data_IF_414225403056
#
_entry.id   IF_414225403056
#
_cell.length_a   1.000
_cell.length_b   1.000
_cell.length_c   1.000
_cell.angle_alpha   90.00
_cell.angle_beta   90.00
_cell.angle_gamma   90.00
#
_symmetry.space_group_name_H-M   'P 1'
#
loop_
_entity.id
_entity.type
_entity.pdbx_description
1 polymer ?
#
# COMPACT_ATOMS: atom_id res chain seq x y z
N UNK A 1 31.23 6.42 27.60
CA UNK A 1 29.68 6.36 28.00
C UNK A 1 29.00 7.28 27.43
N UNK A 2 29.43 8.84 27.20
CA UNK A 2 28.66 9.47 26.89
C UNK A 2 28.30 9.52 25.09
N UNK A 3 29.00 8.51 24.59
CA UNK A 3 29.50 8.39 22.80
C UNK A 3 28.10 7.51 22.58
N UNK A 4 28.15 6.47 23.41
CA UNK A 4 26.89 5.19 23.20
C UNK A 4 25.31 6.26 23.74
N UNK A 5 25.15 7.27 24.55
CA UNK A 5 24.40 7.73 24.81
C UNK A 5 23.68 9.17 23.62
N UNK A 6 24.90 9.36 23.07
CA UNK A 6 24.63 9.93 21.25
C UNK A 6 24.32 9.86 20.76
N UNK A 7 24.66 8.41 20.56
CA UNK A 7 24.15 7.41 19.42
C UNK A 7 22.54 6.53 19.48
N UNK A 8 22.58 6.46 20.53
CA UNK A 8 21.29 6.15 21.42
C UNK A 8 20.43 7.35 20.90
N UNK A 9 20.74 8.75 21.26
CA UNK A 9 19.93 9.39 20.64
C UNK A 9 19.61 10.47 19.80
N UNK A 10 20.42 9.83 18.90
CA UNK A 10 20.56 9.16 17.30
C UNK A 10 19.74 8.77 16.75
N UNK A 11 19.56 7.82 17.57
CA UNK A 11 19.19 6.28 17.00
C UNK A 11 17.45 6.65 17.20
N UNK A 12 16.71 7.18 16.58
CA UNK A 12 15.38 7.93 16.37
C UNK A 12 15.04 7.96 15.07
N UNK A 13 13.59 7.64 14.90
CA UNK A 13 13.02 7.97 13.62
C UNK A 13 12.96 9.96 13.18
N UNK A 14 13.79 10.23 12.68
CA UNK A 14 13.40 11.88 12.26
C UNK A 14 12.88 12.21 11.31
N UNK A 15 11.80 11.32 10.47
CA UNK A 15 11.35 11.36 9.40
C UNK A 15 10.47 12.44 9.31
N UNK A 16 9.37 13.02 10.50
CA UNK A 16 8.17 13.83 10.36
C UNK A 16 8.87 14.81 10.77
N UNK A 17 10.85 14.86 11.59
CA UNK A 17 11.39 16.23 11.79
C UNK A 17 11.89 16.98 10.39
N UNK A 18 12.42 15.90 9.71
CA UNK A 18 12.88 16.14 8.57
C UNK A 18 11.84 16.88 7.16
N UNK A 19 10.81 15.66 7.37
CA UNK A 19 9.62 16.03 6.38
C UNK A 19 8.53 16.13 7.43
N UNK A 20 8.46 17.62 7.42
CA UNK A 20 7.08 18.05 8.31
C UNK A 20 5.42 17.93 7.47
N UNK A 21 4.70 17.44 8.06
CA UNK A 21 3.27 17.69 7.50
C UNK A 21 2.49 18.69 7.42
N UNK A 22 3.18 19.14 6.72
CA UNK A 22 2.33 20.99 6.47
C UNK A 22 1.22 20.38 5.47
N UNK A 23 -0.22 21.92 5.94
CA UNK A 23 -1.36 21.56 5.32
C UNK A 23 -2.45 20.54 5.86
N UNK A 24 -2.05 19.65 6.68
CA UNK A 24 -2.88 18.56 7.46
C UNK A 24 -3.35 18.72 8.96
N UNK A 25 -4.60 18.72 9.01
CA UNK A 25 -4.51 18.46 10.46
C UNK A 25 -4.53 17.60 11.11
N UNK A 26 -5.30 16.30 10.12
CA UNK A 26 -4.50 14.55 10.63
C UNK A 26 -3.73 14.52 9.84
N UNK A 27 -2.62 14.16 10.07
CA UNK A 27 -1.17 13.77 9.66
C UNK A 27 -0.41 12.65 10.49
N UNK A 28 0.33 12.01 9.99
CA UNK A 28 1.13 11.06 10.50
C UNK A 28 2.33 11.49 12.08
N UNK A 29 1.75 10.61 12.66
CA UNK A 29 2.49 10.76 13.81
C UNK A 29 4.08 10.01 14.04
N UNK A 30 4.95 10.46 14.89
CA UNK A 30 6.27 9.28 14.97
C UNK A 30 6.12 8.01 15.21
N UNK A 31 5.43 7.87 16.04
CA UNK A 31 4.75 6.34 16.33
C UNK A 31 4.11 5.50 15.22
N UNK A 32 3.68 6.40 14.37
CA UNK A 32 3.01 5.93 12.86
C UNK A 32 3.86 5.83 11.83
N UNK A 33 4.42 6.66 12.07
CA UNK A 33 5.42 6.67 10.88
C UNK A 33 6.92 5.43 11.71
N UNK A 34 7.28 5.35 12.73
CA UNK A 34 7.71 3.82 13.25
C UNK A 34 7.13 2.77 12.85
N UNK A 35 5.77 2.99 12.82
CA UNK A 35 5.07 1.61 12.31
C UNK A 35 5.33 1.66 11.10
N UNK A 36 5.19 2.25 9.88
CA UNK A 36 5.17 2.51 8.38
C UNK A 36 7.43 1.84 8.34
N UNK A 37 8.04 2.55 9.10
CA UNK A 37 9.18 1.76 8.79
C UNK A 37 9.82 0.37 9.31
N UNK A 38 8.82 -0.43 10.38
CA UNK A 38 8.95 -1.62 10.54
C UNK A 38 8.37 -2.50 9.36
N UNK A 39 6.64 -1.63 8.77
CA UNK A 39 6.42 -2.52 7.57
C UNK A 39 7.74 -2.41 6.42
N UNK A 40 7.94 -1.65 5.95
CA UNK A 40 9.17 -1.32 5.19
C UNK A 40 10.33 -2.18 5.37
N UNK A 41 10.80 -2.39 6.84
CA UNK A 41 11.89 -3.65 6.97
C UNK A 41 11.68 -4.79 6.35
N UNK A 42 9.92 -5.48 6.95
CA UNK A 42 9.69 -6.16 7.05
C UNK A 42 9.31 -6.88 4.88
N UNK A 43 8.96 -5.54 4.44
CA UNK A 43 8.57 -6.13 3.20
C UNK A 43 10.14 -5.98 1.90
N UNK A 44 10.98 -5.31 2.77
CA UNK A 44 12.32 -5.10 2.13
C UNK A 44 13.09 -6.71 2.39
N UNK A 45 13.48 -7.09 3.74
CA UNK A 45 14.04 -8.55 4.42
C UNK A 45 13.42 -9.66 3.40
N UNK A 46 11.75 -9.72 3.38
CA UNK A 46 11.01 -10.60 2.85
C UNK A 46 11.11 -10.54 1.61
N UNK A 47 11.42 -10.03 0.61
CA UNK A 47 11.98 -9.48 -0.87
C UNK A 47 13.22 -10.18 -0.76
N UNK A 48 14.53 -9.29 -0.07
CA UNK A 48 15.47 -10.00 -0.12
C UNK A 48 16.00 -12.28 0.29
N UNK A 49 14.84 -11.95 1.54
CA UNK A 49 15.19 -13.62 1.12
C UNK A 49 14.75 -14.35 0.51
N UNK A 50 13.38 -14.17 -0.43
CA UNK A 50 12.92 -14.46 -1.76
C UNK A 50 13.99 -14.56 -2.50
N UNK A 51 14.68 -13.27 -2.97
CA UNK A 51 15.87 -13.11 -4.36
C UNK A 51 16.63 -14.33 -3.76
N UNK A 52 17.15 -14.43 -2.89
CA UNK A 52 18.54 -15.63 -2.01
C UNK A 52 17.74 -16.59 -1.99
N UNK A 53 16.90 -17.41 -1.45
CA UNK A 53 15.83 -18.36 -2.18
C UNK A 53 15.69 -19.14 -3.59
N UNK A 54 15.52 -17.75 -4.40
CA UNK A 54 15.06 -17.90 -5.25
C UNK A 54 16.32 -18.64 -6.76
N UNK A 55 17.63 -17.94 -6.37
CA UNK A 55 18.87 -18.24 -6.81
C UNK A 55 18.91 -19.69 -6.48
N UNK A 56 18.52 -20.16 -5.43
CA UNK A 56 18.74 -22.12 -5.34
C UNK A 56 18.16 -22.86 -5.79
N UNK A 57 17.00 -22.37 -6.94
CA UNK A 57 16.30 -23.08 -7.70
C UNK A 57 16.25 -22.92 -8.75
N UNK A 58 16.92 -24.03 -9.96
CA UNK A 58 16.95 -24.31 -11.57
C UNK A 58 15.41 -22.71 -12.36
N UNK A 59 15.94 -22.12 -13.31
CA UNK A 59 15.11 -21.56 -13.70
C UNK A 59 13.66 -21.66 -13.86
N UNK A 60 13.25 -22.65 -14.43
CA UNK A 60 11.81 -23.69 -14.40
C UNK A 60 11.31 -23.52 -13.17
N UNK A 61 11.37 -23.36 -11.87
CA UNK A 61 11.16 -23.47 -10.37
C UNK A 61 10.84 -21.98 -10.15
N UNK A 62 11.18 -21.05 -10.93
CA UNK A 62 11.18 -19.30 -10.40
C UNK A 62 9.77 -18.74 -10.45
N UNK A 63 9.11 -19.17 -10.96
CA UNK A 63 7.84 -18.73 -11.15
C UNK A 63 7.03 -17.93 -10.16
N UNK A 64 7.24 -19.06 -9.48
CA UNK A 64 6.46 -18.62 -7.86
C UNK A 64 6.93 -17.37 -7.41
N UNK A 65 8.49 -17.42 -7.23
CA UNK A 65 9.50 -16.81 -6.46
C UNK A 65 9.14 -14.80 -7.09
N UNK A 66 8.97 -14.94 -8.28
CA UNK A 66 8.68 -13.78 -9.49
C UNK A 66 7.69 -13.28 -8.32
N UNK A 67 6.39 -14.10 -8.73
CA UNK A 67 5.61 -13.10 -7.94
C UNK A 67 4.99 -12.85 -6.53
N UNK A 68 5.70 -13.68 -5.88
CA UNK A 68 6.23 -13.01 -4.65
C UNK A 68 7.35 -11.66 -4.41
N UNK A 69 8.53 -12.06 -5.29
CA UNK A 69 9.54 -10.80 -4.90
C UNK A 69 8.78 -9.44 -5.41
N UNK A 70 8.10 -9.47 -6.75
CA UNK A 70 7.73 -8.15 -7.16
C UNK A 70 6.82 -7.68 -6.13
N UNK A 71 5.63 -8.11 -5.81
CA UNK A 71 4.86 -7.45 -4.50
C UNK A 71 5.30 -7.15 -3.20
N UNK A 72 6.63 -8.00 -2.43
CA UNK A 72 7.36 -7.28 -1.64
C UNK A 72 8.36 -6.48 -1.96
N UNK A 73 8.95 -6.26 -2.96
CA UNK A 73 9.58 -4.98 -3.65
C UNK A 73 9.07 -3.91 -3.87
N UNK A 74 7.32 -3.60 -4.61
CA UNK A 74 6.77 -2.46 -4.55
C UNK A 74 6.32 -2.04 -3.42
N UNK A 75 5.73 -2.94 -2.67
CA UNK A 75 5.30 -2.37 -1.13
C UNK A 75 5.97 -2.08 -0.19
N UNK A 76 7.74 -2.65 -0.34
CA UNK A 76 8.66 -1.29 0.36
C UNK A 76 8.92 -0.23 -0.15
N UNK A 77 9.13 -0.34 -1.27
CA UNK A 77 9.21 1.34 -1.84
C UNK A 77 7.56 2.43 -1.46
N UNK A 78 6.75 1.53 -1.14
CA UNK A 78 5.36 2.44 -1.04
C UNK A 78 5.60 2.70 0.56
N UNK A 79 5.97 1.69 1.51
CA UNK A 79 6.11 2.03 3.01
C UNK A 79 7.27 2.77 3.26
N UNK A 80 8.35 2.57 2.46
CA UNK A 80 9.36 4.10 2.35
C UNK A 80 9.16 4.83 2.39
N UNK A 81 8.20 5.47 1.00
CA UNK A 81 7.65 6.78 0.99
C UNK A 81 6.73 6.80 1.97
N UNK A 82 5.75 6.14 2.41
CA UNK A 82 4.95 6.95 3.24
C UNK A 82 6.12 6.94 4.88
N UNK A 83 6.61 6.00 5.65
CA UNK A 83 7.39 6.48 6.51
C UNK A 83 8.08 7.69 6.64
N UNK A 84 8.78 7.84 5.51
CA UNK A 84 9.36 9.28 5.79
C UNK A 84 8.12 10.11 5.51
N UNK A 85 7.21 10.36 5.24
CA UNK A 85 6.36 11.18 5.49
C UNK A 85 5.86 11.26 4.21
N UNK A 86 6.35 10.81 2.79
CA UNK A 86 6.41 11.50 1.16
C UNK A 86 5.22 10.97 0.76
N UNK A 87 4.80 11.41 -0.55
CA UNK A 87 4.05 10.74 -1.39
C UNK A 87 2.51 11.40 -1.44
N UNK A 88 1.94 11.88 0.24
CA UNK A 88 0.46 12.52 0.97
C UNK A 88 0.24 13.73 -0.12
N UNK A 89 -1.28 13.87 0.17
CA UNK A 89 -1.65 15.26 -0.32
C UNK A 89 -3.04 15.52 0.69
N UNK A 90 -3.26 16.57 1.37
CA UNK A 90 -4.10 17.34 2.37
C UNK A 90 -5.25 17.83 1.81
N UNK A 91 -6.86 16.73 2.26
CA UNK A 91 -7.67 16.35 1.90
C UNK A 91 -8.83 16.72 2.77
N UNK A 92 -9.55 17.53 2.30
CA UNK A 92 -10.38 18.35 3.59
C UNK A 92 -11.46 17.34 3.84
N UNK A 93 -11.76 17.27 4.69
CA UNK A 93 -12.85 16.34 5.49
C UNK A 93 -14.08 16.48 5.11
N UNK A 94 -14.57 15.62 4.65
CA UNK A 94 -16.51 15.65 4.20
C UNK A 94 -17.02 16.49 6.09
N UNK A 95 -16.78 15.54 6.47
CA UNK A 95 -17.73 15.26 7.93
C UNK A 95 -16.45 15.70 8.95
N UNK A 96 -17.27 16.47 10.44
CA UNK A 96 -16.41 16.65 11.42
C UNK A 96 -16.62 16.04 12.36
N UNK A 97 -16.47 14.76 12.33
CA UNK A 97 -16.80 13.87 13.36
C UNK A 97 -15.78 13.17 14.20
N UNK A 98 -14.58 13.83 14.04
CA UNK A 98 -13.43 13.64 14.03
C UNK A 98 -12.16 14.49 14.39
N UNK A 99 -11.88 14.51 15.57
CA UNK A 99 -11.49 16.28 15.87
C UNK A 99 -10.07 15.91 16.79
N UNK A 100 -8.86 16.72 16.31
CA UNK A 100 -7.52 16.27 17.45
C UNK A 100 -7.18 18.28 17.70
N UNK A 101 -6.60 18.28 19.14
CA UNK A 101 -6.58 19.77 19.69
C UNK A 101 -5.14 20.42 19.06
N UNK A 102 -4.29 19.53 17.69
CA UNK A 102 -3.75 20.25 16.85
C UNK A 102 -4.51 20.87 15.79
N UNK A 103 -5.95 20.51 15.30
CA UNK A 103 -6.54 21.42 14.20
C UNK A 103 -6.95 23.19 14.56
N UNK A 104 -6.96 22.95 13.13
CA UNK A 104 -7.07 24.72 12.61
C UNK A 104 -8.37 24.88 11.95
N UNK A 105 -8.68 23.88 10.97
CA UNK A 105 -9.62 24.07 10.24
C UNK A 105 -10.65 23.20 10.72
N UNK A 106 -12.15 23.75 10.26
CA UNK A 106 -13.29 22.96 10.49
C UNK A 106 -13.90 22.77 9.09
N UNK A 107 -14.24 21.26 8.63
CA UNK A 107 -14.14 20.22 9.14
C UNK A 107 -12.34 20.37 8.55
N UNK A 108 -11.24 19.36 8.95
CA UNK A 108 -9.96 19.50 9.35
C UNK A 108 -9.63 18.54 7.75
N UNK A 109 -8.54 19.08 7.50
CA UNK A 109 -7.54 18.27 6.16
C UNK A 109 -6.96 17.22 6.92
N UNK A 110 -6.84 16.04 5.99
CA UNK A 110 -6.47 15.00 6.47
C UNK A 110 -5.53 14.64 5.43
N UNK A 111 -4.38 14.34 6.32
CA UNK A 111 -3.04 13.61 5.46
C UNK A 111 -3.51 12.34 4.35
N UNK A 112 -3.46 11.73 3.17
CA UNK A 112 -3.93 11.09 2.29
C UNK A 112 -2.85 10.26 1.34
N UNK A 113 -2.43 9.74 2.02
CA UNK A 113 -1.45 9.32 1.18
C UNK A 113 -1.62 8.01 0.37
N UNK A 114 -1.66 8.76 -0.99
CA UNK A 114 -2.19 8.19 -2.81
C UNK A 114 -0.60 7.38 -3.03
N UNK A 115 0.18 7.23 -2.23
CA UNK A 115 1.83 6.60 -2.46
C UNK A 115 1.35 4.95 -2.18
N UNK A 116 0.45 4.96 -1.23
CA UNK A 116 -0.25 3.55 -1.01
C UNK A 116 -0.81 2.77 -2.10
N UNK A 117 -1.94 3.63 -2.52
CA UNK A 117 -2.49 3.23 -3.79
C UNK A 117 -1.82 2.91 -5.23
N UNK A 118 -0.13 3.56 -5.27
CA UNK A 118 0.45 3.06 -6.06
C UNK A 118 1.12 1.89 -6.23
N UNK A 119 1.40 1.80 -4.75
CA UNK A 119 1.89 0.99 -4.18
C UNK A 119 1.33 -0.64 -4.20
N UNK A 120 0.01 -0.71 -4.12
CA UNK A 120 -1.24 -1.24 -4.57
C UNK A 120 -1.60 -1.65 -5.54
N UNK A 121 -1.22 -0.50 -6.62
CA UNK A 121 -1.14 -0.47 -7.94
C UNK A 121 -0.65 -1.52 -8.73
N UNK A 122 1.05 -1.54 -8.52
CA UNK A 122 2.03 -2.29 -8.48
C UNK A 122 1.94 -3.66 -7.98
N UNK A 123 1.32 -3.55 -6.92
CA UNK A 123 1.29 -5.19 -6.14
C UNK A 123 0.61 -6.15 -6.04
N UNK A 124 -0.56 -5.62 -5.81
CA UNK A 124 -2.10 -6.32 -5.84
C UNK A 124 -2.47 -7.17 -7.11
N UNK A 125 -1.95 -7.19 -8.22
CA UNK A 125 -2.09 -8.14 -9.21
C UNK A 125 -1.12 -9.30 -9.18
N UNK A 126 -0.19 -9.57 -8.34
CA UNK A 126 0.80 -10.57 -8.25
C UNK A 126 0.50 -11.60 -7.52
N UNK A 127 -0.76 -11.39 -6.09
CA UNK A 127 -1.04 -12.02 -5.49
C UNK A 127 -2.44 -12.93 -6.26
N UNK A 128 -3.02 -12.08 -7.29
CA UNK A 128 -4.34 -12.56 -7.94
C UNK A 128 -3.68 -13.62 -9.32
N UNK A 129 -2.38 -13.34 -9.70
CA UNK A 129 -1.66 -13.98 -10.40
C UNK A 129 -1.32 -14.88 -10.05
N UNK A 130 -0.91 -15.15 -9.23
CA UNK A 130 -0.33 -16.79 -7.88
C UNK A 130 -1.49 -17.20 -7.80
N UNK A 131 -2.54 -16.77 -7.21
CA UNK A 131 -3.62 -17.60 -7.07
C UNK A 131 -4.51 -18.74 -8.42
N UNK A 132 -4.56 -17.61 -9.15
CA UNK A 132 -4.89 -17.66 -10.83
C UNK A 132 -3.93 -19.00 -11.47
N UNK A 133 -2.62 -19.06 -10.78
CA UNK A 133 -1.89 -19.78 -11.73
C UNK A 133 -2.03 -21.33 -10.64
N UNK A 134 -2.18 -21.25 -9.15
CA UNK A 134 -2.14 -22.23 -8.45
C UNK A 134 -3.50 -23.08 -9.11
N UNK A 135 -4.33 -22.24 -9.89
CA UNK A 135 -5.70 -22.90 -10.14
C UNK A 135 -5.98 -23.05 -11.55
N UNK A 136 -5.06 -22.87 -12.27
CA UNK A 136 -4.59 -23.39 -13.47
C UNK A 136 -5.98 -22.33 -14.56
N UNK A 137 -6.04 -21.09 -13.90
CA UNK A 137 -7.25 -20.37 -14.27
C UNK A 137 -6.65 -20.05 -15.83
N UNK A 138 -7.77 -20.20 -16.96
CA UNK A 138 -7.50 -19.55 -18.34
C UNK A 138 -6.63 -18.03 -18.61
N UNK A 139 -5.72 -18.06 -19.24
CA UNK A 139 -4.89 -16.49 -19.21
C UNK A 139 -6.28 -15.21 -19.73
N UNK A 140 -6.69 -15.70 -20.42
CA UNK A 140 -7.68 -14.27 -20.32
C UNK A 140 -8.74 -14.18 -19.10
N UNK A 141 -8.87 -15.11 -18.47
CA UNK A 141 -9.49 -14.97 -16.86
C UNK A 141 -8.87 -14.09 -16.07
N UNK A 142 -7.33 -15.14 -16.18
CA UNK A 142 -5.76 -14.17 -15.79
C UNK A 142 -6.22 -12.61 -15.72
N UNK A 143 -5.65 -11.77 -16.95
CA UNK A 143 -6.00 -10.88 -17.16
C UNK A 143 -7.45 -10.06 -16.98
N UNK A 144 -8.16 -10.31 -17.05
CA UNK A 144 -9.88 -10.02 -16.54
C UNK A 144 -9.51 -9.63 -15.15
N UNK A 145 -9.31 -10.89 -14.30
CA UNK A 145 -9.06 -10.73 -12.94
C UNK A 145 -7.67 -9.59 -12.44
N UNK A 146 -6.72 -9.43 -13.18
CA UNK A 146 -5.61 -8.31 -13.05
C UNK A 146 -6.05 -7.19 -13.28
N UNK A 147 -6.89 -7.12 -14.41
CA UNK A 147 -7.43 -5.22 -14.75
C UNK A 147 -8.75 -5.04 -14.20
N UNK A 148 -9.81 -5.79 -13.73
CA UNK A 148 -10.52 -5.70 -12.25
C UNK A 148 -10.09 -5.26 -10.55
N UNK A 149 -8.69 -5.71 -10.87
CA UNK A 149 -8.30 -5.50 -9.22
C UNK A 149 -7.73 -3.98 -9.40
N UNK A 150 -7.13 -3.61 -10.93
CA UNK A 150 -6.64 -2.42 -10.70
C UNK A 150 -7.97 -1.49 -10.93
N UNK A 151 -8.08 -1.59 -11.82
CA UNK A 151 -10.18 -0.89 -11.76
C UNK A 151 -10.39 -0.93 -9.80
N UNK A 152 -10.22 -1.25 -9.21
CA UNK A 152 -10.08 -1.43 -7.57
C UNK A 152 -9.33 -0.44 -7.15
N UNK A 153 -8.27 -0.66 -7.48
CA UNK A 153 -7.21 0.39 -6.92
C UNK A 153 -7.46 1.35 -6.87
N UNK A 154 -7.56 1.72 -8.74
CA UNK A 154 -7.53 3.17 -9.18
C UNK A 154 -9.01 3.48 -8.65
N UNK A 155 -10.05 3.06 -8.50
CA UNK A 155 -11.42 3.60 -7.60
C UNK A 155 -11.08 3.92 -6.07
N UNK A 156 -10.30 3.51 -5.69
CA UNK A 156 -10.14 3.58 -4.41
C UNK A 156 -9.00 4.88 -4.19
N UNK A 157 -7.69 4.82 -4.86
CA UNK A 157 -7.52 6.06 -5.20
C UNK A 157 -7.65 7.21 -5.17
N UNK A 158 -9.06 7.79 -6.73
CA UNK A 158 -9.54 8.61 -6.90
C UNK A 158 -10.50 8.97 -5.79
N UNK A 159 -11.13 7.55 -5.20
CA UNK A 159 -12.58 7.82 -3.75
C UNK A 159 -11.50 8.73 -2.80
N UNK A 160 -10.42 8.50 -2.65
CA UNK A 160 -9.35 8.97 -1.24
C UNK A 160 -9.24 10.73 -1.14
N UNK A 161 -9.18 10.81 -3.34
CA UNK A 161 -8.40 12.58 -3.12
C UNK A 161 -9.87 13.16 -3.67
N UNK A 162 -11.55 12.70 -3.53
CA UNK A 162 -12.11 13.34 -3.75
C UNK A 162 -12.51 13.70 -2.29
N UNK A 163 -12.94 15.05 -2.39
CA UNK A 163 -13.78 15.70 -1.05
C UNK A 163 -14.92 15.79 -0.85
N UNK A 164 -15.88 15.88 -2.36
CA UNK A 164 -17.05 15.79 -2.24
C UNK A 164 -18.14 14.14 -1.82
N UNK A 165 -19.36 14.03 -2.07
CA UNK A 165 -20.49 13.03 -2.12
C UNK A 165 -19.58 12.19 -3.08
N UNK A 166 -19.64 12.66 -4.50
CA UNK A 166 -19.13 11.66 -5.47
C UNK A 166 -17.75 10.72 -4.75
N UNK A 167 -17.31 10.94 -4.22
CA UNK A 167 -16.34 9.81 -3.55
C UNK A 167 -17.09 8.39 -3.37
N UNK A 168 -18.15 8.67 -2.78
CA UNK A 168 -18.78 7.11 -2.85
C UNK A 168 -19.22 6.12 -3.98
N UNK A 169 -19.33 6.99 -5.47
CA UNK A 169 -19.42 6.25 -6.62
C UNK A 169 -18.37 5.73 -6.92
N UNK A 170 -16.78 5.69 -6.74
CA UNK A 170 -15.58 5.59 -6.73
C UNK A 170 -15.86 4.47 -6.20
N UNK A 171 -16.08 4.64 -4.95
CA UNK A 171 -15.82 3.22 -3.97
C UNK A 171 -16.48 2.56 -3.76
N UNK A 172 -18.02 2.59 -4.59
CA UNK A 172 -18.75 1.64 -4.64
C UNK A 172 -18.55 0.39 -5.68
N UNK A 173 -17.79 1.30 -7.01
CA UNK A 173 -17.28 0.94 -8.40
C UNK A 173 -16.07 -0.26 -7.80
N UNK A 174 -15.32 0.46 -7.11
CA UNK A 174 -13.85 -0.30 -6.97
C UNK A 174 -14.95 -1.58 -6.25
N UNK A 175 -15.82 -1.52 -4.78
CA UNK A 175 -16.06 -2.61 -3.92
C UNK A 175 -16.78 -3.78 -5.30
N UNK A 176 -17.74 -3.50 -5.89
CA UNK A 176 -18.27 -4.19 -7.14
C UNK A 176 -17.07 -5.10 -8.02
N UNK A 177 -16.12 -4.16 -8.02
CA UNK A 177 -14.97 -4.70 -9.18
C UNK A 177 -13.67 -6.12 -7.67
N UNK A 178 -14.06 -5.89 -6.94
CA UNK A 178 -13.52 -6.67 -6.14
C UNK A 178 -14.45 -7.99 -5.68
N UNK A 179 -15.40 -7.63 -5.33
CA UNK A 179 -16.09 -9.00 -5.40
C UNK A 179 -16.31 -9.98 -6.74
N UNK A 180 -16.06 -8.99 -7.96
CA UNK A 180 -16.26 -10.16 -9.21
C UNK A 180 -15.08 -10.63 -8.96
N UNK A 181 -13.79 -10.11 -9.05
CA UNK A 181 -11.87 -10.39 -8.71
C UNK A 181 -13.02 -12.15 -7.96
N UNK A 182 -13.28 -11.70 -6.83
CA UNK A 182 -13.35 -12.87 -5.21
C UNK A 182 -13.75 -13.81 -6.11
N UNK A 183 -15.40 -13.68 -6.61
CA UNK A 183 -16.32 -14.91 -7.22
C UNK A 183 -15.69 -15.25 -8.68
N UNK A 184 -14.56 -14.48 -9.67
CA UNK A 184 -14.18 -15.15 -10.46
C UNK A 184 -13.00 -16.12 -10.09
N UNK A 185 -11.80 -15.50 -9.64
CA UNK A 185 -10.72 -16.43 -8.78
C UNK A 185 -11.09 -17.47 -7.91
N UNK A 186 -12.26 -18.01 -7.60
CA UNK A 186 -12.87 -19.04 -6.58
C UNK A 186 -13.72 -19.90 -7.70
N UNK A 187 -14.20 -19.37 -8.57
CA UNK A 187 -15.23 -20.29 -9.55
C UNK A 187 -14.45 -20.63 -10.62
N UNK A 188 -13.27 -20.06 -10.77
CA UNK A 188 -12.24 -20.35 -12.51
C UNK A 188 -10.89 -20.87 -11.78
N UNK A 189 -11.02 -21.34 -10.79
CA UNK A 189 -9.59 -22.38 -10.19
C UNK A 189 -10.20 -23.78 -10.50
N UNK A 190 -10.04 -24.51 -10.90
CA UNK A 190 -9.87 -25.87 -11.67
C UNK A 190 -9.62 -26.69 -10.69
N UNK A 191 -10.37 -27.42 -9.92
CA UNK A 191 -9.82 -28.67 -8.78
C UNK A 191 -9.17 -29.70 -9.93
#
# INVERSE_FOLDING_TARGET
>A
MSEFTELYKRAGNEAIKLNPPTGSDFHLTARGSDWLWAAFCLFLFSAMLLIVLMFRKPINERLFYYTAIAPCAFMAIAYFTMASDLGSTPIRAKYDHVKTSTQKEHPGYRQVFYSRFIGWFLALPWPIIQASLFGKTPLWQIAFNVCMTEFFVVCFLIASLVHSTYKWGYYSFGIAASIVVMISVMTTTKN
#
